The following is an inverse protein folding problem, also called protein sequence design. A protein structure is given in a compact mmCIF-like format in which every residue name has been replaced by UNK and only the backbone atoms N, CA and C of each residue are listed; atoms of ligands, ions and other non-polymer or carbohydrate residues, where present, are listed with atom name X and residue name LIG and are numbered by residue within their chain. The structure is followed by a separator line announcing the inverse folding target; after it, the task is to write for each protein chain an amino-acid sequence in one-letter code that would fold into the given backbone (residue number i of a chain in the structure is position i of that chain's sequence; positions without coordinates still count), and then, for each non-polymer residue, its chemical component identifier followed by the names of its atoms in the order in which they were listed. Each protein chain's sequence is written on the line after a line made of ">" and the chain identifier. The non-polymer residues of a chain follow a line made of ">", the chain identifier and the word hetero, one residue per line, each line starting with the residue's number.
data_IF_890422977821
#
_entry.id   IF_890422977821
#
_cell.length_a   1.000
_cell.length_b   1.000
_cell.length_c   1.000
_cell.angle_alpha   90.00
_cell.angle_beta   90.00
_cell.angle_gamma   90.00
#
_symmetry.space_group_name_H-M   'P 1'
#
loop_
_entity.id
_entity.type
_entity.pdbx_description
1 polymer ?
#
# COMPACT_ATOMS: atom_id res chain seq x y z
N UNK A 1 46.78 18.47 3.47
CA UNK A 1 45.81 17.70 4.54
C UNK A 1 44.56 18.82 3.89
N UNK A 2 43.56 18.18 2.97
CA UNK A 2 42.26 18.99 2.71
C UNK A 2 41.43 18.37 3.35
N UNK A 3 41.23 18.86 4.61
CA UNK A 3 39.54 18.30 4.89
C UNK A 3 38.87 18.16 4.27
N UNK A 4 38.62 16.83 3.74
CA UNK A 4 37.04 16.29 3.32
C UNK A 4 35.25 17.30 4.27
N UNK A 5 34.97 17.53 3.48
CA UNK A 5 33.46 18.20 4.02
C UNK A 5 32.69 17.09 4.14
N UNK A 6 32.58 16.78 5.38
CA UNK A 6 31.39 15.75 5.56
C UNK A 6 30.55 15.05 5.10
N UNK A 7 29.83 16.32 4.37
CA UNK A 7 28.71 16.35 3.49
C UNK A 7 28.72 15.82 2.22
N UNK A 8 30.18 15.87 1.30
CA UNK A 8 30.21 15.47 -0.23
C UNK A 8 29.99 13.95 0.05
N UNK A 9 29.15 13.65 -1.11
CA UNK A 9 29.10 12.99 -1.37
C UNK A 9 30.19 11.50 -1.89
N UNK A 10 30.46 10.75 -1.49
CA UNK A 10 31.60 9.90 -1.75
C UNK A 10 31.53 9.55 -3.17
N UNK A 11 32.50 9.47 -4.33
CA UNK A 11 32.18 9.15 -5.61
C UNK A 11 32.69 7.52 -4.98
N UNK A 12 31.99 7.16 -6.74
CA UNK A 12 32.11 5.38 -6.52
C UNK A 12 33.63 5.03 -6.72
N UNK A 13 34.96 5.95 -7.45
CA UNK A 13 36.21 5.43 -7.39
C UNK A 13 36.51 5.48 -5.80
N UNK A 14 36.40 6.00 -4.58
CA UNK A 14 36.78 6.02 -3.31
C UNK A 14 36.25 4.54 -2.80
N UNK A 15 35.47 4.02 -3.19
CA UNK A 15 35.26 2.54 -2.95
C UNK A 15 36.51 1.69 -3.03
N UNK A 16 36.51 0.80 -2.19
CA UNK A 16 37.46 -0.58 -2.49
C UNK A 16 37.27 -1.09 -4.21
N UNK A 17 38.90 -0.69 -4.55
CA UNK A 17 38.70 -1.40 -5.94
C UNK A 17 38.83 -2.96 -6.24
N UNK A 18 38.29 -3.10 -7.09
CA UNK A 18 38.81 -5.07 -7.39
C UNK A 18 40.08 -4.97 -7.68
N UNK A 19 40.84 -4.19 -8.40
CA UNK A 19 42.30 -4.47 -8.60
C UNK A 19 43.15 -4.15 -7.75
N UNK A 20 42.68 -3.81 -6.27
CA UNK A 20 43.96 -3.50 -5.13
C UNK A 20 43.71 -4.95 -4.22
N UNK A 21 42.85 -5.99 -4.58
CA UNK A 21 42.77 -6.69 -3.86
C UNK A 21 42.27 -6.99 -2.23
N UNK A 22 40.67 -6.06 -2.16
CA UNK A 22 40.44 -5.45 -0.97
C UNK A 22 40.23 -6.88 -0.24
N UNK A 23 40.08 -7.17 1.26
CA UNK A 23 39.73 -7.61 1.92
C UNK A 23 37.94 -7.95 1.82
N UNK A 24 37.23 -9.30 2.06
CA UNK A 24 35.86 -9.12 1.63
C UNK A 24 35.01 -8.03 2.69
N UNK A 25 35.84 -8.28 3.89
CA UNK A 25 34.80 -7.31 4.79
C UNK A 25 34.98 -5.85 3.80
N UNK A 26 35.87 -5.13 3.56
CA UNK A 26 35.95 -4.35 2.86
C UNK A 26 35.17 -3.99 2.11
N UNK A 27 34.95 -4.59 1.44
CA UNK A 27 33.85 -4.83 -0.08
C UNK A 27 32.41 -5.29 0.88
N UNK A 28 31.90 -5.76 1.37
CA UNK A 28 30.93 -6.04 2.50
C UNK A 28 30.61 -4.80 2.80
N UNK A 29 31.61 -3.93 3.10
CA UNK A 29 31.15 -2.59 3.71
C UNK A 29 30.52 -1.49 2.63
N UNK A 30 31.54 -1.67 1.83
CA UNK A 30 31.74 -0.72 0.54
C UNK A 30 29.90 -1.08 0.18
N UNK A 31 29.28 -2.37 -0.18
CA UNK A 31 28.25 -2.87 -1.23
C UNK A 31 27.08 -2.23 0.21
N UNK A 32 27.49 -2.33 1.62
CA UNK A 32 26.38 -1.92 2.38
C UNK A 32 26.38 -0.35 2.53
N UNK A 33 27.05 0.41 2.12
CA UNK A 33 27.11 1.85 1.70
C UNK A 33 26.26 2.21 0.38
N UNK A 34 25.91 1.19 -0.26
CA UNK A 34 25.41 1.19 -1.76
C UNK A 34 23.63 0.29 -1.46
N UNK A 35 23.52 0.80 0.06
CA UNK A 35 21.97 -0.09 -0.07
C UNK A 35 20.75 0.56 -0.42
N UNK A 36 20.15 0.20 -1.35
CA UNK A 36 18.86 1.29 -1.35
C UNK A 36 18.24 1.03 -0.56
N UNK A 37 17.51 2.04 0.62
CA UNK A 37 16.43 2.30 1.13
C UNK A 37 14.93 2.07 -0.06
N UNK A 38 14.02 1.38 0.13
CA UNK A 38 12.62 1.43 -0.08
C UNK A 38 12.04 3.15 -0.16
N UNK A 39 11.88 3.36 -1.46
CA UNK A 39 11.12 4.83 -1.01
C UNK A 39 9.93 4.58 -0.05
N UNK A 40 9.67 5.44 0.63
CA UNK A 40 8.39 5.87 1.54
C UNK A 40 7.48 6.70 1.13
N UNK A 41 6.07 6.05 0.80
CA UNK A 41 5.22 7.21 0.22
C UNK A 41 4.85 7.89 0.97
N UNK A 42 3.81 9.21 0.93
CA UNK A 42 4.03 10.56 1.25
C UNK A 42 3.56 11.49 0.44
N UNK A 43 2.42 12.73 0.92
CA UNK A 43 2.26 13.46 0.87
C UNK A 43 3.18 14.49 -0.19
N UNK A 44 4.28 14.62 0.35
CA UNK A 44 5.55 15.47 -0.38
C UNK A 44 6.06 14.34 -1.31
N UNK A 45 7.01 14.78 -1.67
CA UNK A 45 8.39 14.60 -2.48
C UNK A 45 9.15 13.55 -1.57
N UNK A 46 9.88 12.57 -1.51
CA UNK A 46 10.25 12.26 -0.36
C UNK A 46 12.26 13.59 -0.24
N UNK A 47 12.15 13.78 0.52
CA UNK A 47 13.57 14.78 0.86
C UNK A 47 14.47 13.87 0.84
N UNK A 48 15.42 13.82 0.08
CA UNK A 48 17.04 13.23 -0.31
C UNK A 48 17.51 13.32 1.53
N UNK A 49 17.28 11.63 2.08
CA UNK A 49 18.34 11.32 3.43
C UNK A 49 19.70 11.95 3.59
N UNK A 50 19.57 12.55 4.25
CA UNK A 50 20.42 13.23 5.36
C UNK A 50 21.90 11.99 5.54
N UNK A 51 21.77 10.64 4.67
CA UNK A 51 22.83 9.72 4.52
C UNK A 51 24.16 10.53 3.78
N UNK A 52 25.55 9.83 4.46
CA UNK A 52 26.71 9.41 3.52
C UNK A 52 26.22 8.90 1.91
N UNK A 53 26.22 9.73 1.04
CA UNK A 53 25.51 9.22 -0.11
C UNK A 53 26.88 9.04 -1.24
N UNK A 54 26.64 7.79 -2.20
CA UNK A 54 27.23 7.68 -2.67
C UNK A 54 27.07 8.09 -4.38
N UNK A 55 28.15 8.51 -5.39
CA UNK A 55 26.92 9.55 -6.36
C UNK A 55 26.98 8.68 -7.31
N UNK A 56 25.86 8.80 -8.16
CA UNK A 56 24.89 7.60 -8.59
C UNK A 56 25.38 7.43 -9.63
N UNK A 57 26.47 8.12 -10.29
CA UNK A 57 26.95 7.86 -11.64
C UNK A 57 28.85 6.88 -11.40
N UNK A 58 28.24 5.44 -12.19
CA UNK A 58 29.34 4.69 -12.13
C UNK A 58 28.87 3.34 -11.26
N UNK A 59 28.01 3.77 -10.11
CA UNK A 59 27.67 2.73 -9.11
C UNK A 59 27.37 1.13 -10.15
N UNK A 60 26.61 1.22 -11.05
CA UNK A 60 25.91 0.20 -12.25
C UNK A 60 27.76 -0.54 -12.26
N UNK A 61 28.32 0.44 -13.19
CA UNK A 61 29.83 -0.24 -13.63
C UNK A 61 30.54 -0.73 -12.32
N UNK A 62 30.34 -0.31 -11.28
CA UNK A 62 31.43 -0.76 -10.04
C UNK A 62 30.62 -2.37 -9.59
N UNK A 63 29.30 -2.57 -9.73
CA UNK A 63 28.62 -3.59 -8.99
C UNK A 63 28.87 -4.58 -9.81
N UNK A 64 28.53 -4.26 -11.29
CA UNK A 64 29.06 -5.12 -12.50
C UNK A 64 30.35 -6.11 -12.49
N UNK A 65 31.93 -5.02 -12.36
CA UNK A 65 32.71 -5.10 -12.33
C UNK A 65 32.75 -6.26 -10.76
N UNK A 66 32.61 -6.14 -9.92
CA UNK A 66 32.23 -7.07 -8.35
C UNK A 66 31.64 -8.70 -9.10
N UNK A 67 30.55 -8.42 -9.28
CA UNK A 67 30.24 -9.49 -10.07
C UNK A 67 30.88 -10.19 -11.15
N UNK A 68 31.34 -9.61 -12.05
CA UNK A 68 32.35 -10.71 -12.96
C UNK A 68 33.52 -10.95 -12.79
N UNK A 69 34.11 -10.53 -11.22
CA UNK A 69 35.51 -11.05 -11.15
C UNK A 69 35.40 -12.44 -9.91
N UNK A 70 36.17 -13.04 -10.66
CA UNK A 70 36.14 -14.57 -9.99
C UNK A 70 36.95 -14.48 -8.49
N UNK A 71 37.25 -13.18 -7.90
CA UNK A 71 36.89 -12.95 -6.24
C UNK A 71 38.48 -13.77 -5.75
N UNK A 72 39.46 -14.19 -6.80
CA UNK A 72 40.17 -15.27 -6.21
C UNK A 72 41.21 -14.73 -5.31
N UNK A 73 41.61 -14.00 -4.95
CA UNK A 73 42.21 -13.29 -3.60
C UNK A 73 41.69 -13.81 -2.64
N UNK A 74 40.17 -13.63 -1.91
CA UNK A 74 39.47 -14.13 -1.13
C UNK A 74 39.78 -15.71 -0.58
N UNK A 75 39.83 -15.67 0.39
CA UNK A 75 40.16 -17.35 1.15
C UNK A 75 39.25 -18.60 0.95
N UNK A 76 37.54 -17.84 0.98
CA UNK A 76 37.04 -18.92 0.90
C UNK A 76 35.90 -18.59 0.00
N UNK A 77 35.22 -19.63 -0.64
CA UNK A 77 34.14 -19.75 -1.12
C UNK A 77 32.92 -18.88 -0.88
N UNK A 78 32.52 -19.36 0.81
CA UNK A 78 31.53 -18.94 1.57
C UNK A 78 31.74 -16.89 1.62
N UNK A 79 32.88 -16.53 1.66
CA UNK A 79 33.00 -15.39 1.38
C UNK A 79 33.27 -14.65 -0.19
N UNK A 80 32.96 -15.45 -1.14
CA UNK A 80 33.18 -14.90 -2.30
C UNK A 80 31.80 -14.59 -2.64
N UNK A 81 30.92 -15.50 -2.19
CA UNK A 81 29.51 -15.90 -2.58
C UNK A 81 28.91 -14.86 -1.87
N UNK A 82 29.18 -14.47 -0.36
CA UNK A 82 28.40 -13.07 0.14
C UNK A 82 28.44 -12.10 -0.39
N UNK A 83 29.94 -12.01 -0.88
CA UNK A 83 30.25 -10.68 -1.78
C UNK A 83 29.53 -10.51 -2.92
N UNK A 84 29.56 -11.85 -3.57
CA UNK A 84 28.50 -11.57 -5.03
C UNK A 84 26.94 -11.58 -4.77
N UNK A 85 26.42 -12.06 -4.00
CA UNK A 85 25.41 -11.77 -3.49
C UNK A 85 24.98 -10.59 -2.61
N UNK A 86 25.72 -9.68 -2.22
CA UNK A 86 25.26 -8.33 -1.73
C UNK A 86 25.54 -7.88 -2.85
N UNK A 87 26.57 -8.01 -3.94
CA UNK A 87 26.65 -6.64 -5.03
C UNK A 87 25.24 -6.95 -6.19
N UNK A 88 25.10 -8.60 -6.17
CA UNK A 88 23.49 -8.53 -6.68
C UNK A 88 22.78 -7.72 -6.75
N UNK A 89 22.29 -8.26 -5.30
CA UNK A 89 21.11 -7.15 -4.50
C UNK A 89 21.03 -5.71 -4.49
N UNK A 90 22.43 -4.93 -4.27
CA UNK A 90 22.36 -3.93 -4.45
C UNK A 90 22.18 -3.51 -6.02
N UNK A 91 22.39 -4.28 -7.08
CA UNK A 91 22.16 -4.01 -8.44
C UNK A 91 20.74 -4.38 -8.91
N UNK A 92 20.38 -5.27 -8.49
CA UNK A 92 18.89 -5.31 -8.34
C UNK A 92 17.60 -4.65 -7.62
N UNK A 93 18.20 -4.04 -6.44
CA UNK A 93 17.77 -3.28 -5.95
C UNK A 93 17.31 -1.78 -6.83
N UNK A 94 18.35 -1.30 -7.92
CA UNK A 94 18.57 -0.22 -8.57
C UNK A 94 17.73 -0.32 -9.89
N UNK A 95 17.48 -1.65 -10.23
CA UNK A 95 16.89 -2.40 -11.92
C UNK A 95 15.42 -1.93 -11.95
N UNK A 96 14.65 -1.41 -10.79
CA UNK A 96 13.09 -0.93 -10.90
C UNK A 96 12.39 -1.64 -10.14
N UNK A 97 11.51 -1.28 -9.73
CA UNK A 97 10.30 -2.43 -8.55
C UNK A 97 10.13 -3.87 -8.94
N UNK A 98 10.20 -4.72 -10.29
CA UNK A 98 9.97 -5.43 -10.77
C UNK A 98 11.15 -6.64 -10.32
N UNK A 99 12.62 -5.81 -10.11
CA UNK A 99 13.47 -6.46 -9.89
C UNK A 99 13.94 -6.39 -8.63
N UNK A 100 13.24 -5.70 -7.56
CA UNK A 100 13.79 -5.29 -6.48
C UNK A 100 13.06 -7.11 -5.60
N UNK A 101 13.77 -7.60 -4.70
CA UNK A 101 13.74 -8.21 -3.75
C UNK A 101 12.34 -7.89 -2.68
N UNK A 102 11.69 -9.15 -2.16
CA UNK A 102 10.93 -9.02 -1.21
C UNK A 102 11.26 -7.98 0.05
N UNK A 103 10.33 -7.13 0.63
CA UNK A 103 10.87 -6.03 1.35
C UNK A 103 9.82 -5.71 2.56
N UNK A 104 9.83 -5.42 3.11
CA UNK A 104 8.77 -4.79 4.45
C UNK A 104 9.19 -3.55 4.65
N UNK A 105 7.72 -2.38 4.84
CA UNK A 105 7.58 -1.45 4.62
C UNK A 105 6.85 -0.94 6.16
N UNK A 106 6.96 0.17 6.59
CA UNK A 106 6.54 0.78 7.92
C UNK A 106 5.84 1.80 7.55
N UNK A 107 4.51 2.12 8.00
CA UNK A 107 3.10 3.32 7.40
C UNK A 107 2.74 3.87 8.46
N UNK A 108 2.67 5.33 8.47
CA UNK A 108 2.23 6.12 9.62
C UNK A 108 0.82 6.45 9.47
N UNK A 109 -0.35 6.21 10.51
CA UNK A 109 -1.37 5.98 10.22
C UNK A 109 -1.78 7.44 11.30
N UNK A 110 -2.13 8.51 10.51
CA UNK A 110 -2.51 9.36 11.38
C UNK A 110 -3.47 9.23 12.40
N UNK A 111 -4.12 9.64 13.37
CA UNK A 111 -5.15 9.54 14.19
C UNK A 111 -5.74 11.07 14.16
N UNK A 112 -7.02 10.58 14.72
CA UNK A 112 -7.88 12.03 15.36
C UNK A 112 -7.46 12.71 16.35
N UNK A 113 -6.70 12.47 16.85
CA UNK A 113 -5.90 12.77 18.33
C UNK A 113 -4.32 13.46 18.11
N UNK A 114 -3.94 13.59 16.51
CA UNK A 114 -2.50 14.00 16.48
C UNK A 114 -1.96 12.89 16.83
N UNK A 115 -1.83 12.04 17.41
CA UNK A 115 -0.50 11.13 17.24
C UNK A 115 -0.95 9.70 15.86
N UNK A 116 0.20 9.02 15.73
CA UNK A 116 0.31 8.41 14.35
C UNK A 116 0.55 6.59 14.89
N UNK A 117 -0.29 5.81 14.48
CA UNK A 117 0.14 4.15 14.39
C UNK A 117 0.54 3.79 13.26
N UNK A 118 1.32 2.76 13.69
CA UNK A 118 2.41 1.94 12.82
C UNK A 118 2.04 0.75 12.29
N UNK A 119 1.73 0.86 11.31
CA UNK A 119 1.76 -0.80 10.65
C UNK A 119 2.53 -0.94 9.79
N UNK A 120 3.13 -2.15 9.64
CA UNK A 120 4.40 -2.91 8.96
C UNK A 120 3.76 -3.89 7.86
N UNK A 121 3.46 -3.95 6.77
CA UNK A 121 3.19 -4.43 5.82
C UNK A 121 4.71 -5.35 4.58
N UNK A 122 4.50 -6.48 4.56
CA UNK A 122 5.16 -7.23 3.84
C UNK A 122 4.80 -7.50 2.02
N UNK A 123 6.17 -6.86 1.40
CA UNK A 123 5.60 -7.15 -0.08
C UNK A 123 6.71 -8.19 -0.31
N UNK A 124 6.41 -9.00 -1.31
CA UNK A 124 7.03 -10.11 -1.98
C UNK A 124 7.70 -9.55 -2.98
N UNK A 125 8.61 -9.92 -3.61
CA UNK A 125 9.03 -9.94 -5.14
C UNK A 125 7.80 -9.90 -6.22
N UNK A 126 7.74 -8.83 -6.59
CA UNK A 126 6.52 -9.31 -8.07
C UNK A 126 6.87 -9.83 -8.84
N UNK A 127 6.53 -11.27 -9.02
CA UNK A 127 6.42 -12.39 -9.80
C UNK A 127 4.98 -12.06 -10.51
N UNK A 128 5.50 -12.29 -12.13
CA UNK A 128 3.98 -12.79 -12.91
C UNK A 128 3.17 -11.31 -12.99
N UNK A 129 1.60 -11.75 -12.79
CA UNK A 129 0.72 -10.86 -12.18
C UNK A 129 0.01 -10.85 -11.20
N UNK A 130 1.02 -10.63 -10.29
CA UNK A 130 0.76 -10.68 -8.28
C UNK A 130 0.75 -9.41 -8.22
N UNK A 131 -0.46 -8.05 -8.90
CA UNK A 131 -0.21 -6.67 -8.74
C UNK A 131 -0.37 -6.41 -7.27
N UNK A 132 -1.50 -7.39 -6.97
CA UNK A 132 -1.74 -6.98 -5.29
C UNK A 132 -1.54 -7.77 -4.21
N UNK A 133 0.17 -7.84 -4.76
CA UNK A 133 1.81 -7.88 -3.59
C UNK A 133 2.01 -6.91 -3.06
N UNK A 134 1.73 -5.61 -4.11
CA UNK A 134 2.80 -4.60 -3.66
C UNK A 134 1.64 -3.20 -3.30
N UNK A 135 2.02 -2.87 -2.43
CA UNK A 135 1.20 -1.44 -1.88
C UNK A 135 1.12 -0.22 -2.98
N UNK A 136 -0.13 0.43 -3.31
CA UNK A 136 -0.04 1.50 -4.24
C UNK A 136 -0.22 2.49 -3.77
N UNK A 137 -0.52 3.89 -4.11
CA UNK A 137 -0.37 5.17 -3.57
C UNK A 137 -1.50 5.43 -3.36
N UNK A 138 -2.83 5.20 -3.99
CA UNK A 138 -4.10 5.21 -3.83
C UNK A 138 -4.87 4.28 -2.40
N UNK A 139 -4.22 3.47 -1.70
CA UNK A 139 -4.12 2.10 -0.67
C UNK A 139 -3.63 3.36 0.23
N UNK A 140 -2.65 4.19 -0.20
CA UNK A 140 -1.96 5.07 0.82
C UNK A 140 -2.42 6.30 1.60
N UNK A 141 -3.20 6.77 0.50
CA UNK A 141 -3.98 7.92 0.62
C UNK A 141 -4.88 8.22 1.04
N UNK A 142 -5.76 6.68 0.79
CA UNK A 142 -7.19 6.18 1.46
C UNK A 142 -6.83 6.02 2.67
N UNK A 143 -5.57 5.30 3.48
CA UNK A 143 -5.42 5.01 4.86
C UNK A 143 -4.90 6.33 5.53
N UNK A 144 -4.39 7.37 5.04
CA UNK A 144 -4.25 8.59 5.69
C UNK A 144 -5.21 9.22 5.68
N UNK A 145 -6.41 9.21 4.79
CA UNK A 145 -7.66 10.44 4.48
C UNK A 145 -8.65 9.32 5.81
N UNK A 146 -8.36 8.21 5.98
CA UNK A 146 -9.68 6.97 6.95
C UNK A 146 -9.85 8.18 8.29
N UNK A 147 -9.09 8.86 9.41
CA UNK A 147 -9.10 9.37 10.23
C UNK A 147 -10.41 10.12 10.19
N UNK A 148 -10.40 10.77 9.25
CA UNK A 148 -10.84 12.16 8.75
C UNK A 148 -12.44 12.01 8.57
N UNK A 149 -12.61 10.80 7.75
CA UNK A 149 -13.70 10.42 6.99
C UNK A 149 -15.00 9.94 8.16
N UNK A 150 -13.79 9.22 9.06
CA UNK A 150 -14.82 8.61 9.84
C UNK A 150 -15.17 9.65 10.91
N UNK A 151 -14.94 10.70 11.45
CA UNK A 151 -15.16 11.63 12.56
C UNK A 151 -16.50 12.43 12.83
N UNK A 152 -17.00 12.15 11.24
CA UNK A 152 -18.74 12.91 11.40
C UNK A 152 -19.65 12.22 10.17
N UNK A 153 -20.50 11.64 10.66
CA UNK A 153 -21.66 11.07 10.15
C UNK A 153 -22.26 12.28 9.15
N UNK A 154 -21.97 12.30 7.86
CA UNK A 154 -22.64 13.14 7.35
C UNK A 154 -23.77 14.12 7.59
N UNK A 155 -23.84 15.73 7.81
CA UNK A 155 -25.08 16.22 8.60
C UNK A 155 -26.28 16.55 7.83
N UNK A 156 -26.55 15.15 7.12
CA UNK A 156 -27.84 15.23 6.02
C UNK A 156 -28.80 14.56 6.51
N UNK A 157 -28.82 13.80 7.21
CA UNK A 157 -30.19 13.38 8.36
C UNK A 157 -30.92 15.05 9.51
N UNK A 158 -31.97 15.76 9.23
CA UNK A 158 -32.54 16.40 10.20
C UNK A 158 -32.85 15.64 11.59
N UNK A 159 -32.29 16.01 12.64
CA UNK A 159 -32.18 16.06 13.84
C UNK A 159 -33.59 16.26 14.34
N UNK A 160 -34.53 15.62 13.95
CA UNK A 160 -35.77 16.13 14.64
C UNK A 160 -36.47 14.68 14.62
N UNK A 161 -35.73 13.57 15.05
CA UNK A 161 -36.83 12.37 15.66
C UNK A 161 -36.27 12.02 17.02
N UNK A 162 -37.29 12.55 17.63
CA UNK A 162 -37.33 12.49 19.50
C UNK A 162 -37.35 11.39 20.25
N UNK A 163 -36.25 10.45 19.41
CA UNK A 163 -36.24 8.93 19.85
C UNK A 163 -35.06 8.39 20.19
N UNK A 164 -34.34 9.01 21.35
CA UNK A 164 -32.65 8.21 21.08
C UNK A 164 -32.97 6.97 20.84
N UNK A 165 -32.60 6.49 19.59
CA UNK A 165 -32.00 5.14 19.56
C UNK A 165 -30.10 5.25 18.81
N UNK A 166 -29.45 6.09 19.71
CA UNK A 166 -28.44 5.40 19.23
C UNK A 166 -28.61 4.01 19.79
N UNK A 167 -28.36 2.85 18.91
CA UNK A 167 -27.84 1.49 19.56
C UNK A 167 -26.29 1.69 19.60
N UNK A 168 -26.20 1.84 20.76
CA UNK A 168 -24.64 1.89 21.49
C UNK A 168 -23.75 0.48 21.37
N UNK A 169 -24.99 -0.95 20.74
CA UNK A 169 -24.45 -1.76 20.43
C UNK A 169 -24.04 -2.64 19.53
N UNK A 170 -24.00 -2.45 18.29
CA UNK A 170 -23.50 -3.05 17.06
C UNK A 170 -22.33 -2.67 16.13
N UNK A 171 -21.46 -3.45 16.41
CA UNK A 171 -20.09 -3.38 16.30
C UNK A 171 -20.39 -2.57 14.46
N UNK A 172 -19.83 -1.69 13.92
CA UNK A 172 -19.44 -1.76 12.34
C UNK A 172 -19.03 -2.76 11.92
N UNK A 173 -19.84 -3.38 11.10
CA UNK A 173 -19.34 -4.54 9.88
C UNK A 173 -18.35 -3.68 8.41
N UNK A 174 -17.02 -3.89 8.21
CA UNK A 174 -16.26 -3.54 6.89
C UNK A 174 -15.95 -4.49 5.87
N UNK A 175 -16.17 -4.57 4.62
CA UNK A 175 -15.45 -5.29 4.18
C UNK A 175 -14.62 -4.74 3.47
N UNK A 176 -13.58 -4.64 2.88
CA UNK A 176 -12.21 -4.32 2.12
C UNK A 176 -12.26 -5.62 0.80
N UNK A 177 -12.76 -5.19 -0.44
CA UNK A 177 -12.85 -5.54 -1.34
C UNK A 177 -11.33 -5.42 -2.20
N UNK A 178 -10.59 -6.55 -2.54
CA UNK A 178 -8.71 -5.91 -3.28
C UNK A 178 -8.00 -5.44 -2.69
N UNK A 179 -8.17 -6.15 -1.10
CA UNK A 179 -7.29 -5.74 -0.18
C UNK A 179 -5.70 -5.61 -0.16
N UNK A 180 -5.09 -6.43 -1.03
CA UNK A 180 -4.16 -6.45 -2.07
C UNK A 180 -3.55 -6.88 -0.58
N UNK A 181 -2.06 -5.48 -0.15
CA UNK A 181 -1.55 -5.93 0.74
C UNK A 181 -2.11 -5.39 2.54
N UNK A 182 -3.63 -5.52 2.14
CA UNK A 182 -4.40 -4.83 3.48
C UNK A 182 -4.02 -3.72 4.00
N UNK A 183 -3.45 -2.54 3.43
CA UNK A 183 -2.91 -1.46 4.37
C UNK A 183 -4.49 -0.67 4.22
N UNK A 184 -5.12 -0.14 4.07
CA UNK A 184 -6.17 0.35 3.92
C UNK A 184 -7.52 -0.32 4.94
N UNK A 185 -7.96 -1.59 5.11
CA UNK A 185 -8.45 -2.66 6.14
C UNK A 185 -7.83 -2.29 7.48
N UNK A 186 -6.48 -2.80 7.42
CA UNK A 186 -5.74 -2.70 9.22
C UNK A 186 -5.50 -1.46 9.21
N UNK A 187 -5.39 -0.23 8.62
CA UNK A 187 -5.46 1.06 9.20
C UNK A 187 -6.82 1.42 9.21
N UNK A 188 -8.41 1.08 8.79
CA UNK A 188 -9.30 1.32 9.60
C UNK A 188 -9.47 0.32 10.87
N UNK A 189 -8.80 -0.57 10.96
CA UNK A 189 -9.41 -1.36 12.06
C UNK A 189 -8.04 -1.09 13.18
N UNK A 190 -7.29 -0.27 13.45
CA UNK A 190 -6.55 0.09 14.24
C UNK A 190 -7.36 1.08 14.80
N UNK A 191 -7.46 2.53 13.71
CA UNK A 191 -8.60 3.21 14.04
C UNK A 191 -9.55 3.62 14.83
N UNK A 192 -10.46 2.20 14.08
CA UNK A 192 -11.98 2.19 15.03
C UNK A 192 -11.98 1.20 16.06
N UNK A 193 -10.86 0.68 16.56
CA UNK A 193 -10.74 -0.45 17.35
C UNK A 193 -12.03 -1.61 17.57
N UNK A 194 -12.29 -1.55 18.89
CA UNK A 194 -13.58 -2.37 19.21
C UNK A 194 -14.73 -1.93 18.11
N UNK A 195 -14.94 -0.76 18.06
CA UNK A 195 -16.12 0.15 17.09
C UNK A 195 -16.09 -0.36 16.00
N UNK A 196 -15.30 -1.46 15.58
CA UNK A 196 -15.17 -2.22 13.75
C UNK A 196 -15.06 -3.47 13.79
N UNK A 197 -15.63 -4.28 13.01
CA UNK A 197 -14.75 -5.55 12.80
C UNK A 197 -15.00 -5.62 11.09
N UNK A 198 -13.50 -5.72 10.47
CA UNK A 198 -12.63 -5.67 9.29
C UNK A 198 -12.44 -6.69 8.37
N UNK A 199 -13.48 -7.35 7.50
CA UNK A 199 -13.10 -8.16 6.59
C UNK A 199 -12.01 -7.89 5.70
N UNK A 200 -10.87 -8.66 5.35
CA UNK A 200 -10.10 -8.27 4.38
C UNK A 200 -9.90 -9.51 3.19
N UNK A 201 -10.60 -8.64 1.82
CA UNK A 201 -10.38 -9.84 1.02
C UNK A 201 -10.05 -9.44 -0.41
N UNK A 202 -9.40 -10.81 -0.72
CA UNK A 202 -8.58 -11.20 -2.21
C UNK A 202 -8.61 -12.06 -2.61
N UNK A 203 -8.04 -12.57 -4.18
CA UNK A 203 -8.05 -13.50 -4.80
C UNK A 203 -7.29 -14.84 -3.79
N UNK A 204 -7.51 -15.72 -4.53
CA UNK A 204 -6.54 -16.99 -3.71
C UNK A 204 -4.80 -16.71 -3.59
N UNK A 205 -4.75 -16.29 -4.50
CA UNK A 205 -2.91 -16.29 -4.27
C UNK A 205 -2.48 -14.95 -3.59
N UNK A 206 -3.50 -14.01 -3.00
CA UNK A 206 -3.36 -12.87 -2.44
C UNK A 206 -3.09 -12.61 -1.09
N UNK A 207 -4.39 -13.34 -0.47
CA UNK A 207 -5.01 -13.89 0.71
C UNK A 207 -3.66 -14.22 1.73
N UNK A 208 -2.91 -15.63 1.46
CA UNK A 208 -1.94 -15.91 2.25
C UNK A 208 -0.89 -14.60 2.82
N UNK A 209 -0.61 -13.49 1.92
CA UNK A 209 0.01 -12.60 2.17
C UNK A 209 -1.01 -11.67 3.02
N UNK A 210 -1.72 -11.49 2.59
CA UNK A 210 -2.42 -10.46 3.50
C UNK A 210 -3.36 -11.10 4.76
N UNK A 211 -3.29 -12.02 4.77
CA UNK A 211 -2.74 -12.85 6.53
C UNK A 211 -1.90 -12.82 7.08
N UNK A 212 -0.38 -12.37 6.31
CA UNK A 212 0.68 -12.21 7.00
C UNK A 212 0.70 -11.13 7.25
N UNK A 213 0.36 -10.37 6.59
CA UNK A 213 0.93 -9.07 7.05
C UNK A 213 -0.47 -8.14 8.27
N UNK A 214 -1.72 -9.33 8.42
CA UNK A 214 -2.59 -8.65 9.47
C UNK A 214 -1.99 -9.10 11.06
N UNK A 215 -1.44 -10.54 10.89
CA UNK A 215 -0.54 -11.22 12.29
C UNK A 215 1.10 -10.61 12.14
N UNK A 216 1.56 -9.58 10.90
CA UNK A 216 2.58 -8.77 11.39
C UNK A 216 2.64 -7.40 12.28
N UNK A 217 1.25 -7.62 12.63
CA UNK A 217 0.33 -6.00 12.96
C UNK A 217 -0.36 -6.71 14.35
N UNK A 218 -0.18 -8.00 14.31
CA UNK A 218 -0.60 -8.47 15.53
C UNK A 218 -1.27 -7.70 17.33
N UNK A 219 -0.02 -7.26 17.64
CA UNK A 219 0.19 -5.97 18.65
C UNK A 219 -0.17 -4.39 18.96
N UNK A 220 -0.41 -4.26 17.80
CA UNK A 220 -1.16 -2.93 17.10
C UNK A 220 -2.72 -3.64 17.03
N UNK A 221 -3.24 -4.46 16.57
CA UNK A 221 -4.54 -4.83 16.36
C UNK A 221 -5.17 -4.98 18.30
N UNK A 222 -4.24 -5.67 18.72
CA UNK A 222 -4.63 -5.83 20.29
C UNK A 222 -4.54 -4.64 21.17
N UNK A 223 -3.98 -3.93 20.95
CA UNK A 223 -3.49 -2.86 21.82
C UNK A 223 -4.82 -1.77 21.64
N UNK A 224 -5.18 -1.83 20.20
CA UNK A 224 -6.55 -1.15 19.76
C UNK A 224 -7.87 -1.54 20.03
N UNK A 225 -7.89 -2.74 20.29
CA UNK A 225 -8.92 -4.12 20.25
C UNK A 225 -9.57 -3.86 18.89
N UNK A 226 -9.25 -3.84 17.91
CA UNK A 226 -9.52 -4.06 16.40
C UNK A 226 -9.82 -5.96 16.43
N UNK A 227 -10.62 -5.98 15.68
CA UNK A 227 -10.86 -7.02 14.94
C UNK A 227 -11.02 -7.12 13.46
N UNK A 228 -10.05 -7.93 13.40
CA UNK A 228 -9.78 -8.28 11.29
C UNK A 228 -9.92 -9.71 11.41
N UNK A 229 -10.60 -9.81 10.25
CA UNK A 229 -10.44 -11.47 9.28
C UNK A 229 -9.93 -11.35 8.34
N UNK A 230 -9.42 -12.43 6.89
CA UNK A 230 -9.06 -12.12 5.84
C UNK A 230 -9.90 -13.43 5.26
N UNK A 231 -10.30 -13.33 3.88
CA UNK A 231 -11.17 -14.35 3.13
C UNK A 231 -10.48 -13.86 1.93
N UNK A 232 -11.42 -15.08 1.01
CA UNK A 232 -10.90 -15.13 -0.69
C UNK A 232 -12.09 -14.74 -1.30
N UNK A 233 -12.32 -13.56 -2.11
CA UNK A 233 -14.06 -12.84 -2.42
C UNK A 233 -13.40 -12.72 -4.09
N UNK A 234 -13.56 -13.67 -5.20
CA UNK A 234 -13.00 -13.52 -6.30
C UNK A 234 -14.73 -12.45 -6.81
N UNK A 235 -14.61 -11.43 -6.85
CA UNK A 235 -15.59 -10.70 -7.78
C UNK A 235 -16.39 -10.90 -9.04
N UNK A 236 -15.27 -12.01 -9.39
CA UNK A 236 -16.08 -12.44 -10.90
C UNK A 236 -17.61 -13.56 -10.45
N UNK A 237 -17.07 -14.24 -9.84
CA UNK A 237 -18.18 -15.02 -9.23
C UNK A 237 -19.17 -14.25 -8.03
N UNK A 238 -20.70 -14.65 -8.40
CA UNK A 238 -21.37 -14.17 -7.70
C UNK A 238 -21.79 -15.21 -6.26
N UNK A 239 -21.92 -14.54 -4.66
CA UNK A 239 -22.31 -15.48 -4.06
C UNK A 239 -23.27 -16.26 -4.66
N UNK A 240 -23.09 -17.93 -3.92
CA UNK A 240 -24.47 -18.63 -3.83
C UNK A 240 -24.34 -19.60 -2.80
N UNK A 241 -25.57 -19.67 -1.74
CA UNK A 241 -26.27 -18.82 -1.81
C UNK A 241 -25.91 -17.42 -1.76
N UNK A 242 -27.05 -15.96 -1.62
CA UNK A 242 -27.24 -14.83 -1.33
C UNK A 242 -26.87 -14.44 0.02
N UNK A 243 -25.80 -13.13 0.38
CA UNK A 243 -25.81 -13.55 1.79
C UNK A 243 -27.37 -12.65 2.15
N UNK A 244 -27.50 -12.88 3.42
CA UNK A 244 -28.68 -12.74 4.61
C UNK A 244 -28.21 -11.50 4.64
N UNK A 245 -29.32 -10.40 4.69
CA UNK A 245 -29.17 -9.06 5.63
C UNK A 245 -27.86 -9.12 6.71
N UNK A 246 -27.94 -10.12 7.30
CA UNK A 246 -27.25 -10.27 8.62
C UNK A 246 -26.02 -10.32 8.40
N UNK A 247 -25.25 -10.82 6.97
CA UNK A 247 -24.18 -10.77 6.39
C UNK A 247 -23.31 -9.62 6.00
N UNK A 248 -24.38 -8.78 5.47
CA UNK A 248 -23.80 -7.44 4.65
C UNK A 248 -23.68 -6.93 5.58
N UNK A 249 -22.52 -6.19 5.24
CA UNK A 249 -21.80 -4.54 5.42
C UNK A 249 -22.14 -3.60 5.88
N UNK A 250 -21.74 -2.70 6.32
CA UNK A 250 -22.39 -1.46 6.60
C UNK A 250 -21.40 -0.07 5.86
N UNK A 251 -19.95 -1.19 5.62
CA UNK A 251 -18.94 -0.04 5.10
C UNK A 251 -18.05 -1.06 3.78
N UNK A 252 -18.15 -0.73 2.55
CA UNK A 252 -17.44 -1.30 1.67
C UNK A 252 -16.07 -0.32 1.63
N UNK A 253 -15.14 -0.93 1.29
CA UNK A 253 -13.86 -0.31 1.12
C UNK A 253 -13.12 -0.70 -0.42
N UNK A 254 -12.21 0.09 -1.21
CA UNK A 254 -12.08 -1.14 -2.08
C UNK A 254 -10.62 0.55 -2.84
N UNK A 255 -9.16 0.40 -2.62
CA UNK A 255 -8.22 1.64 -2.93
C UNK A 255 -8.04 0.61 -4.64
N UNK A 256 -7.80 1.32 -5.59
CA UNK A 256 -7.16 0.82 -6.74
C UNK A 256 -7.76 -0.27 -7.66
N UNK A 257 -8.88 -0.31 -7.42
CA UNK A 257 -10.00 -1.17 -7.83
C UNK A 257 -10.08 -1.85 -9.70
N UNK A 258 -9.42 -0.71 -10.57
CA UNK A 258 -9.96 -0.84 -11.45
C UNK A 258 -8.85 -0.53 -12.72
N UNK A 259 -8.38 -1.57 -13.34
CA UNK A 259 -7.42 -2.05 -14.16
C UNK A 259 -7.38 -2.83 -15.17
N UNK A 260 -9.32 -3.03 -15.51
CA UNK A 260 -9.46 -4.39 -16.54
C UNK A 260 -10.91 -3.75 -17.22
N UNK A 261 -11.72 -3.73 -17.89
CA UNK A 261 -12.51 -3.24 -18.51
C UNK A 261 -14.22 -4.43 -17.52
N UNK A 262 -13.97 -5.10 -17.18
CA UNK A 262 -14.63 -6.27 -16.55
C UNK A 262 -15.16 -5.63 -14.73
N UNK A 263 -13.65 -5.17 -14.31
CA UNK A 263 -14.14 -4.46 -13.09
C UNK A 263 -14.96 -3.47 -12.27
N UNK A 264 -15.33 -2.48 -13.26
CA UNK A 264 -16.44 -2.16 -12.76
C UNK A 264 -17.89 -2.63 -12.59
N UNK A 265 -18.12 -3.61 -13.48
CA UNK A 265 -19.41 -4.48 -13.40
C UNK A 265 -18.80 -5.96 -11.65
N UNK A 266 -18.07 -6.29 -12.34
CA UNK A 266 -17.51 -7.10 -11.17
C UNK A 266 -17.90 -6.56 -9.88
N UNK A 267 -17.25 -5.64 -9.33
CA UNK A 267 -17.29 -4.60 -8.32
C UNK A 267 -18.48 -4.09 -7.64
N UNK A 268 -19.21 -3.38 -8.54
CA UNK A 268 -20.66 -3.18 -8.49
C UNK A 268 -21.61 -4.27 -7.78
N UNK A 269 -21.43 -5.30 -8.82
CA UNK A 269 -22.03 -6.41 -8.88
C UNK A 269 -21.96 -6.96 -7.19
N UNK A 270 -20.54 -7.14 -7.08
CA UNK A 270 -19.77 -7.02 -5.28
C UNK A 270 -20.58 -6.39 -4.33
N UNK A 271 -20.93 -5.17 -4.82
CA UNK A 271 -21.41 -4.15 -3.89
C UNK A 271 -22.66 -4.54 -3.10
N UNK A 272 -23.90 -4.78 -4.66
CA UNK A 272 -24.90 -5.11 -4.73
C UNK A 272 -25.81 -6.44 -3.95
N UNK A 273 -24.22 -7.08 -3.54
CA UNK A 273 -24.67 -7.87 -2.92
C UNK A 273 -24.57 -7.75 -1.39
N UNK A 274 -23.22 -7.53 -0.98
CA UNK A 274 -22.68 -7.53 -0.04
C UNK A 274 -22.76 -5.74 1.06
N UNK A 275 -23.08 -4.93 -0.19
CA UNK A 275 -23.80 -3.63 1.04
C UNK A 275 -25.11 -3.90 1.77
N UNK A 276 -24.91 -3.23 2.98
CA UNK A 276 -26.70 -3.43 3.80
C UNK A 276 -27.24 -2.66 3.14
N UNK A 277 -28.47 -2.51 3.74
CA UNK A 277 -29.64 -1.14 3.38
C UNK A 277 -29.70 -0.81 4.40
N UNK A 278 -28.73 -0.63 5.21
CA UNK A 278 -28.73 0.44 6.65
C UNK A 278 -28.80 1.85 5.61
N UNK A 279 -29.11 2.93 6.92
CA UNK A 279 -29.08 4.38 6.45
C UNK A 279 -27.82 5.28 6.55
N UNK A 280 -26.78 4.63 7.28
CA UNK A 280 -25.22 4.66 7.05
C UNK A 280 -24.79 3.86 6.49
N UNK A 281 -24.83 2.99 6.14
CA UNK A 281 -24.04 1.97 4.62
C UNK A 281 -23.66 3.40 3.63
N UNK A 282 -21.94 2.59 3.61
CA UNK A 282 -20.80 3.54 2.42
C UNK A 282 -20.16 2.40 2.04
N UNK A 283 -20.21 3.00 0.85
CA UNK A 283 -19.34 2.28 -0.43
C UNK A 283 -17.96 3.80 -0.20
N UNK A 284 -16.76 3.45 -0.10
CA UNK A 284 -15.35 4.46 0.39
C UNK A 284 -14.59 3.67 -1.03
N UNK A 285 -14.27 4.70 -1.90
CA UNK A 285 -13.25 3.68 -2.81
C UNK A 285 -12.32 5.33 -3.14
N UNK A 286 -10.83 4.59 -3.16
CA UNK A 286 -10.02 5.76 -3.70
C UNK A 286 -9.09 5.14 -5.49
N UNK A 287 -9.16 5.57 -6.34
CA UNK A 287 -8.85 5.37 -7.43
C UNK A 287 -7.69 6.04 -8.39
N UNK A 288 -6.58 6.08 -8.80
CA UNK A 288 -5.68 6.75 -8.96
C UNK A 288 -6.79 6.98 -10.56
N UNK A 289 -6.53 7.88 -11.25
CA UNK A 289 -6.63 9.22 -12.74
C UNK A 289 -5.48 8.97 -13.46
N UNK A 290 -5.51 7.66 -14.43
CA UNK A 290 -5.06 7.37 -15.26
C UNK A 290 -5.46 7.33 -16.83
N UNK A 291 -4.85 7.95 -17.70
CA UNK A 291 -5.66 7.89 -18.93
C UNK A 291 -6.24 6.85 -19.17
N UNK A 292 -5.56 5.69 -18.81
CA UNK A 292 -5.53 4.90 -19.79
C UNK A 292 -7.35 3.83 -19.31
N UNK A 293 -7.36 4.29 -17.75
CA UNK A 293 -8.65 3.77 -16.92
C UNK A 293 -9.54 4.84 -16.91
N UNK A 294 -9.30 5.59 -17.34
CA UNK A 294 -10.28 6.52 -17.14
C UNK A 294 -12.11 6.30 -17.93
N UNK A 295 -12.07 5.48 -18.65
CA UNK A 295 -13.73 4.93 -18.98
C UNK A 295 -13.94 4.20 -17.87
N UNK A 296 -13.14 3.14 -17.42
CA UNK A 296 -13.61 2.08 -16.23
C UNK A 296 -13.88 2.83 -15.00
N UNK A 297 -13.35 4.34 -14.39
CA UNK A 297 -13.53 5.26 -13.91
C UNK A 297 -15.24 5.71 -14.49
N UNK A 298 -15.52 5.98 -15.35
CA UNK A 298 -16.88 6.43 -15.65
C UNK A 298 -17.85 5.79 -15.49
N UNK A 299 -17.74 4.40 -15.80
CA UNK A 299 -18.06 2.79 -16.04
C UNK A 299 -18.69 2.84 -14.50
N UNK A 300 -17.91 2.87 -13.57
CA UNK A 300 -17.99 2.79 -12.05
C UNK A 300 -19.23 3.54 -11.65
N UNK A 301 -18.62 4.92 -11.87
CA UNK A 301 -19.79 5.98 -11.61
C UNK A 301 -21.15 6.13 -11.80
N UNK A 302 -21.45 5.59 -13.24
CA UNK A 302 -22.58 5.11 -13.73
C UNK A 302 -23.40 4.24 -13.33
N UNK A 303 -22.62 2.75 -13.33
CA UNK A 303 -23.05 1.56 -12.14
C UNK A 303 -23.37 1.79 -11.09
N UNK A 304 -22.65 2.50 -10.31
CA UNK A 304 -23.37 2.85 -8.97
C UNK A 304 -24.35 3.57 -8.71
N UNK A 305 -24.54 4.68 -9.76
CA UNK A 305 -25.87 5.33 -10.10
C UNK A 305 -27.12 5.10 -10.26
N UNK A 306 -26.61 3.94 -11.26
CA UNK A 306 -27.78 2.59 -11.34
C UNK A 306 -28.15 1.77 -10.26
N UNK A 307 -27.66 1.12 -9.73
CA UNK A 307 -27.96 0.95 -8.26
C UNK A 307 -28.73 1.05 -7.41
N UNK A 308 -28.29 2.98 -7.25
CA UNK A 308 -29.35 3.52 -6.60
C UNK A 308 -28.12 4.22 -5.45
N UNK A 309 -27.08 4.33 -5.70
CA UNK A 309 -26.18 5.01 -4.90
C UNK A 309 -25.66 6.54 -5.15
N UNK A 310 -25.99 7.29 -4.99
CA UNK A 310 -24.98 8.74 -4.96
C UNK A 310 -23.64 9.20 -3.98
N UNK A 311 -23.26 9.61 -4.40
CA UNK A 311 -22.17 10.32 -4.01
C UNK A 311 -22.16 11.84 -2.78
N UNK A 312 -21.70 10.87 -1.73
CA UNK A 312 -22.09 12.22 -0.20
C UNK A 312 -20.67 12.91 -0.29
N UNK A 313 -19.98 12.27 -0.46
CA UNK A 313 -18.50 13.42 -0.74
C UNK A 313 -17.36 12.37 -1.73
N UNK A 314 -16.71 13.64 -2.08
CA UNK A 314 -15.45 13.13 -2.81
C UNK A 314 -14.58 14.15 -3.01
N UNK A 315 -13.23 14.02 -3.73
CA UNK A 315 -12.28 14.71 -3.87
C UNK A 315 -11.19 13.96 -4.62
N UNK A 316 -10.21 14.93 -4.88
CA UNK A 316 -9.02 14.68 -5.89
C UNK A 316 -7.89 14.92 -4.71
N UNK A 317 -6.82 14.02 -4.81
CA UNK A 317 -5.50 14.48 -3.92
C UNK A 317 -4.39 13.92 -4.68
N UNK A 318 -3.30 14.36 -4.74
CA UNK A 318 -1.67 13.68 -5.42
C UNK A 318 -1.12 12.87 -4.37
N UNK A 319 -0.50 11.89 -4.62
CA UNK A 319 0.24 11.05 -3.75
C UNK A 319 1.81 10.48 -4.98
N UNK A 320 2.31 10.26 -4.30
CA UNK A 320 4.05 9.77 -5.06
C UNK A 320 3.88 8.02 -4.69
N UNK A 321 3.51 7.68 -5.77
CA UNK A 321 4.48 5.88 -5.65
C UNK A 321 5.80 5.70 -5.59
N UNK A 322 6.19 4.91 -5.88
CA UNK A 322 7.64 4.37 -5.30
C UNK A 322 8.22 3.60 -7.16
N UNK A 323 7.36 4.00 -8.13
CA UNK A 323 8.04 4.15 -9.21
C UNK A 323 8.73 5.11 -9.72
N UNK A 324 9.57 4.81 -10.36
CA UNK A 324 10.52 6.09 -11.04
C UNK A 324 9.96 7.06 -12.18
N UNK A 325 10.18 8.42 -12.39
CA UNK A 325 9.60 9.26 -13.56
C UNK A 325 10.62 8.74 -14.75
N UNK A 326 10.33 9.24 -15.84
CA UNK A 326 11.60 9.10 -16.69
C UNK A 326 12.65 9.75 -16.63
N UNK A 327 12.64 11.05 -15.10
CA UNK A 327 13.95 11.73 -14.73
C UNK A 327 14.19 11.36 -13.53
N UNK A 328 14.12 9.73 -12.91
CA UNK A 328 14.47 9.74 -11.90
C UNK A 328 13.32 10.18 -10.40
N UNK A 329 12.61 11.10 -10.94
CA UNK A 329 11.94 11.71 -9.61
C UNK A 329 10.65 10.24 -9.40
N UNK A 330 10.15 10.60 -8.08
CA UNK A 330 8.84 9.78 -7.32
C UNK A 330 7.85 9.64 -8.50
N UNK A 331 7.03 9.33 -8.88
CA UNK A 331 6.08 9.28 -9.65
C UNK A 331 5.05 10.00 -9.10
N UNK A 332 4.32 10.99 -9.65
CA UNK A 332 3.36 11.43 -9.16
C UNK A 332 2.07 11.00 -9.61
N UNK A 333 0.95 10.66 -8.86
CA UNK A 333 -0.32 9.91 -8.92
C UNK A 333 -1.32 10.87 -8.36
N UNK A 334 -2.02 11.06 -9.11
CA UNK A 334 -3.82 12.01 -8.81
C UNK A 334 -4.78 10.78 -9.06
N UNK A 335 -4.97 10.95 -7.91
CA UNK A 335 -6.02 9.67 -7.38
C UNK A 335 -7.58 10.66 -7.16
N UNK A 336 -8.57 10.00 -6.80
CA UNK A 336 -10.21 10.52 -6.73
C UNK A 336 -10.58 9.47 -5.80
N UNK A 337 -10.73 9.78 -4.56
CA UNK A 337 -11.59 9.28 -3.70
C UNK A 337 -12.91 9.59 -3.42
N UNK A 338 -14.20 8.92 -3.08
CA UNK A 338 -15.20 9.20 -2.75
C UNK A 338 -15.89 8.22 -2.02
N UNK A 339 -17.00 9.01 -1.05
CA UNK A 339 -17.84 8.16 -0.53
C UNK A 339 -19.02 8.01 -1.04
N UNK A 340 -19.94 6.91 -1.09
CA UNK A 340 -21.55 6.97 -1.60
C UNK A 340 -22.11 6.40 -0.71
N UNK A 341 -23.57 6.46 -0.88
CA UNK A 341 -24.41 6.40 -0.02
C UNK A 341 -26.05 5.90 -0.64
N UNK A 342 -26.64 5.75 -0.31
CA UNK A 342 -28.16 5.09 -0.92
C UNK A 342 -28.85 6.78 -0.82
N UNK A 343 -29.23 7.04 -2.46
CA UNK A 343 -29.52 8.04 -3.06
C UNK A 343 -31.55 7.95 -2.38
N UNK A 344 -32.03 7.07 -1.78
CA UNK A 344 -32.99 7.31 -1.01
C UNK A 344 -33.34 7.67 0.52
N UNK A 345 -31.58 7.63 0.57
CA UNK A 345 -31.81 8.14 2.02
C UNK A 345 -30.37 8.84 2.49
N UNK A 346 -30.62 9.74 1.43
CA UNK A 346 -29.71 11.34 1.24
C UNK A 346 -30.66 12.38 1.09
#
# INVERSE_FOLDING_TARGET
>A
MISADPDEPIHVLDLPQIHTQPSGTELIQALSLLTTKPRSFGLTAPEAVKAQTVHPAGITRYLTSIISSPLAWLDTEELREAVWDAAAARLSERSGRTAMPAMSRVFMIPTSHGEEYTLTLHEPSLTSDNLGMKTWVSSYLLSIRLHSLLESPPQLVPTTTTTPQLHPERTLRALELGAGTGLVGLSLAALRGPSASIHLTDLPAIVPNLAHNAALNVELLNRTGATVTTGVLDWSVPPTPLPAPAEQYDLILAADPLYSPSHPKWLVDTVTHWLSRGLNARVVVEMPLRDAYLPQVQDFRQRMGQLGLAVVDEGEEVGYDDWESADGGALEVRCWWSVWGWSEKL
#
